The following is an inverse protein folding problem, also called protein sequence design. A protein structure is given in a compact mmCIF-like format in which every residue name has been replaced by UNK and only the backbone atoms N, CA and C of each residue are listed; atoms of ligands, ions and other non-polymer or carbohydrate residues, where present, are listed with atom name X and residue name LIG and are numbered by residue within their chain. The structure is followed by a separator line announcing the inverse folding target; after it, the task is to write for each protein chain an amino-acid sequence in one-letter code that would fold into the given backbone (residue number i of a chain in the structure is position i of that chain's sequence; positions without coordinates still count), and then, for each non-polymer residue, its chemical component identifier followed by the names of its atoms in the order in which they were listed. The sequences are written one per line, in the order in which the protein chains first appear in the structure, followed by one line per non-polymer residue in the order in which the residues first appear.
data_IF_296762184489
#
_entry.id   IF_296762184489
#
_cell.length_a   1.000
_cell.length_b   1.000
_cell.length_c   1.000
_cell.angle_alpha   90.00
_cell.angle_beta   90.00
_cell.angle_gamma   90.00
#
_symmetry.space_group_name_H-M   'P 1'
#
loop_
_entity.id
_entity.type
_entity.pdbx_description
1 polymer ?
#
# COMPACT_ATOMS: atom_id res chain seq x y z
N UNK A 1 12.72 -5.43 -4.71
CA UNK A 1 11.36 -4.98 -4.11
C UNK A 1 11.39 -4.01 -2.91
N UNK A 2 10.48 -3.38 -2.62
CA UNK A 2 10.39 -2.73 -1.76
C UNK A 2 9.28 -2.85 -0.61
N UNK A 3 9.24 -2.05 0.72
CA UNK A 3 7.88 -2.67 1.41
C UNK A 3 6.94 -0.71 0.73
N UNK A 4 5.98 -1.20 0.67
CA UNK A 4 4.60 -0.23 1.09
C UNK A 4 4.33 -0.57 1.72
N UNK A 5 3.61 1.12 2.58
CA UNK A 5 2.66 1.35 3.40
C UNK A 5 1.74 1.62 2.68
N UNK A 6 0.06 1.57 2.55
CA UNK A 6 -0.81 2.10 1.68
C UNK A 6 -1.78 2.58 3.11
N UNK A 7 -1.74 3.95 3.14
CA UNK A 7 -2.61 4.63 4.58
C UNK A 7 -4.00 5.06 3.61
N UNK A 8 -5.28 4.37 4.25
CA UNK A 8 -6.37 4.63 3.62
C UNK A 8 -7.39 4.93 5.21
N UNK A 9 -8.13 5.75 4.98
CA UNK A 9 -8.76 6.31 6.00
C UNK A 9 -9.98 6.30 6.29
N UNK A 10 -10.30 5.63 7.69
CA UNK A 10 -11.17 4.94 8.61
C UNK A 10 -10.76 3.59 8.58
N UNK A 11 -8.91 3.30 8.54
CA UNK A 11 -8.73 1.57 8.08
C UNK A 11 -7.86 2.02 9.69
N UNK A 12 -7.29 1.13 10.32
CA UNK A 12 -6.78 1.34 11.89
C UNK A 12 -5.24 1.41 11.74
N UNK A 13 -5.08 0.81 10.42
CA UNK A 13 -3.50 0.47 10.50
C UNK A 13 -3.13 0.80 8.95
N UNK A 14 -2.05 0.88 8.77
CA UNK A 14 -1.86 0.60 7.25
C UNK A 14 -1.68 -0.66 6.32
N UNK A 15 -2.26 -0.77 5.42
CA UNK A 15 -2.16 -2.02 4.22
C UNK A 15 -0.22 -2.44 3.66
N UNK A 16 0.09 -3.15 4.58
CA UNK A 16 1.85 -3.28 4.18
C UNK A 16 1.83 -4.70 2.88
N UNK A 17 2.47 -3.99 2.18
CA UNK A 17 3.24 -5.10 0.80
C UNK A 17 4.46 -4.79 0.30
N UNK A 18 5.33 -5.86 0.02
CA UNK A 18 6.05 -5.73 -0.98
C UNK A 18 6.04 -6.12 -2.01
N UNK A 19 6.19 -4.80 -2.38
CA UNK A 19 5.83 -4.69 -4.13
C UNK A 19 7.13 -4.22 -4.97
N UNK A 20 6.84 -4.72 -6.77
CA UNK A 20 7.90 -3.80 -7.19
C UNK A 20 7.33 -2.40 -7.54
N UNK A 21 6.75 -1.93 -7.53
CA UNK A 21 5.83 -0.62 -7.79
C UNK A 21 4.94 -0.11 -6.55
N UNK A 22 4.75 0.77 -6.43
CA UNK A 22 3.42 1.54 -6.19
C UNK A 22 2.24 1.42 -6.25
N UNK A 23 2.30 0.81 -8.02
CA UNK A 23 0.49 0.83 -8.46
C UNK A 23 0.39 -0.68 -8.13
N UNK A 24 1.47 -1.99 -8.13
CA UNK A 24 1.49 -3.16 -7.39
C UNK A 24 1.14 -3.05 -6.32
N UNK A 25 1.70 -2.00 -5.18
CA UNK A 25 0.90 -2.05 -3.34
C UNK A 25 -0.13 -2.12 -3.59
N UNK A 26 -0.75 -0.80 -4.32
CA UNK A 26 -1.98 -0.27 -4.41
C UNK A 26 -2.97 -1.18 -4.76
N UNK A 27 -3.17 -1.92 -5.68
CA UNK A 27 -3.79 -2.93 -6.60
C UNK A 27 -3.54 -4.09 -5.53
N UNK A 28 -3.03 -4.44 -4.43
CA UNK A 28 -3.06 -5.26 -3.77
C UNK A 28 -3.46 -4.96 -2.56
N UNK A 29 -3.58 -3.80 -2.23
CA UNK A 29 -4.60 -3.15 -1.10
C UNK A 29 -5.57 -3.42 -1.52
N UNK A 30 -6.37 -2.68 -2.46
CA UNK A 30 -7.78 -2.40 -3.13
C UNK A 30 -8.03 -4.11 -2.98
N UNK A 31 -7.30 -5.03 -3.79
CA UNK A 31 -7.87 -6.45 -3.09
C UNK A 31 -8.23 -7.05 -2.21
N UNK A 32 -6.93 -6.86 -1.69
CA UNK A 32 -7.26 -7.30 0.26
C UNK A 32 -8.36 -6.67 0.44
N UNK A 33 -8.56 -5.14 0.62
CA UNK A 33 -9.77 -5.01 1.10
C UNK A 33 -10.64 -4.68 0.13
N UNK A 34 -11.00 -5.08 -0.67
CA UNK A 34 -12.40 -5.33 -1.22
C UNK A 34 -12.71 -3.86 -1.71
N UNK A 35 -11.96 -2.80 -2.29
CA UNK A 35 -11.81 -1.66 -2.88
C UNK A 35 -11.55 -1.75 -4.23
N UNK A 36 -12.49 -0.97 -4.81
CA UNK A 36 -12.84 -0.63 -6.53
C UNK A 36 -11.65 0.35 -6.71
N UNK A 37 -11.26 1.64 -6.14
CA UNK A 37 -10.25 2.33 -6.56
C UNK A 37 -9.72 2.82 -4.91
N UNK A 38 -8.96 3.73 -4.37
CA UNK A 38 -8.43 4.36 -3.45
C UNK A 38 -9.07 5.48 -3.08
N UNK A 39 -9.62 5.31 -1.55
CA UNK A 39 -10.38 6.82 -1.28
C UNK A 39 -9.51 7.72 -1.51
N UNK A 40 -10.67 8.69 -1.72
CA UNK A 40 -9.94 10.17 -1.52
C UNK A 40 -8.66 10.26 -0.23
N UNK A 41 -7.59 10.55 -0.10
CA UNK A 41 -6.94 10.75 1.35
C UNK A 41 -6.20 10.12 2.16
N UNK A 42 -6.10 8.98 0.59
CA UNK A 42 -5.24 8.11 0.87
C UNK A 42 -3.78 8.57 0.56
N UNK A 43 -2.74 7.97 0.98
CA UNK A 43 -1.46 7.76 0.87
C UNK A 43 -0.71 6.46 1.00
N UNK A 44 0.24 6.66 0.19
CA UNK A 44 1.34 5.56 0.05
C UNK A 44 2.71 6.07 0.15
N UNK A 45 3.56 5.01 1.56
CA UNK A 45 4.85 5.61 1.94
C UNK A 45 5.54 3.95 1.66
N UNK A 46 6.82 4.49 1.11
CA UNK A 46 7.38 3.07 0.76
C UNK A 46 8.96 2.95 1.82
N UNK A 47 9.54 2.18 2.16
CA UNK A 47 10.71 1.66 2.58
C UNK A 47 11.90 0.97 1.96
N UNK A 48 12.53 1.42 1.59
CA UNK A 48 13.31 0.44 0.47
C UNK A 48 13.86 -0.58 2.02
N UNK A 49 13.85 -1.99 1.55
CA UNK A 49 14.36 -3.10 2.40
C UNK A 49 15.67 -3.42 1.97
N UNK A 50 16.49 -2.96 2.20
CA UNK A 50 17.46 -2.51 2.67
C UNK A 50 18.45 -4.30 2.26
N UNK A 51 19.02 -4.87 0.81
CA UNK A 51 19.70 -5.40 1.18
C UNK A 51 20.95 -4.79 1.84
N UNK A 52 21.09 -5.94 2.99
CA UNK A 52 22.82 -6.54 3.16
C UNK A 52 22.66 -7.87 3.44
#
# INVERSE_FOLDING_TARGET
MRLFHVHIPGVARPHSVNAESESAAIDDALYSLGLSELPEGSSVTSEQTGDT
#
